data_IF_509291949495
#
_entry.id   IF_509291949495
#
_cell.length_a   1.000
_cell.length_b   1.000
_cell.length_c   1.000
_cell.angle_alpha   90.00
_cell.angle_beta   90.00
_cell.angle_gamma   90.00
#
_symmetry.space_group_name_H-M   'P 1'
#
loop_
_entity.id
_entity.type
_entity.pdbx_description
1 polymer ?
#
# COMPACT_ATOMS: atom_id res chain seq x y z
N UNK A 1 -21.06 -1.19 -12.63
CA UNK A 1 -19.62 -1.69 -12.22
C UNK A 1 -19.30 -2.85 -12.80
N UNK A 2 -17.87 -2.35 -13.22
CA UNK A 2 -16.92 -2.83 -14.32
C UNK A 2 -16.45 -4.09 -13.17
N UNK A 3 -17.20 -5.03 -13.65
CA UNK A 3 -16.16 -6.59 -13.34
C UNK A 3 -14.56 -6.44 -13.60
N UNK A 4 -13.62 -6.14 -12.52
CA UNK A 4 -12.80 -6.29 -12.59
C UNK A 4 -12.54 -7.62 -13.02
N UNK A 5 -11.75 -8.43 -13.78
CA UNK A 5 -11.41 -9.66 -14.06
C UNK A 5 -10.19 -9.57 -13.69
N UNK A 6 -9.49 -10.05 -12.70
CA UNK A 6 -8.44 -10.71 -12.27
C UNK A 6 -7.57 -11.52 -13.14
N UNK A 7 -6.41 -11.53 -13.75
CA UNK A 7 -5.95 -12.13 -14.18
C UNK A 7 -5.37 -13.46 -13.59
N UNK A 8 -5.18 -14.01 -14.09
CA UNK A 8 -5.42 -16.17 -13.59
C UNK A 8 -3.69 -16.24 -13.26
N UNK A 9 -3.25 -15.50 -12.15
CA UNK A 9 -2.05 -15.19 -11.39
C UNK A 9 -2.02 -15.61 -10.36
N UNK A 10 -0.71 -16.06 -9.65
CA UNK A 10 -1.22 -16.57 -7.92
C UNK A 10 -0.57 -15.66 -7.29
N UNK A 11 -0.04 -14.69 -7.58
CA UNK A 11 0.67 -13.52 -6.95
C UNK A 11 0.24 -12.37 -7.61
N UNK A 12 -0.38 -11.27 -7.24
CA UNK A 12 -0.99 -9.48 -6.96
C UNK A 12 -0.22 -8.86 -6.42
N UNK A 13 0.88 -7.85 -6.59
CA UNK A 13 0.80 -6.88 -5.87
C UNK A 13 -0.04 -5.38 -5.67
N UNK A 14 -0.40 -5.34 -4.18
CA UNK A 14 -1.56 -3.95 -4.52
C UNK A 14 -0.08 -2.80 -4.39
N UNK A 15 -0.26 -2.04 -5.15
CA UNK A 15 1.07 -0.53 -4.83
C UNK A 15 -0.14 0.62 -4.62
N UNK A 16 1.11 1.47 -3.43
CA UNK A 16 0.29 2.86 -3.36
C UNK A 16 1.78 3.86 -2.97
N UNK A 17 1.18 5.13 -3.31
CA UNK A 17 1.89 5.86 -3.12
C UNK A 17 1.57 7.50 -2.12
N UNK A 18 2.45 7.34 -1.11
CA UNK A 18 2.20 9.00 -0.29
C UNK A 18 3.04 9.74 -0.27
N UNK A 19 2.68 11.14 -0.07
CA UNK A 19 3.90 12.21 -0.24
C UNK A 19 3.81 12.88 -1.96
N UNK A 20 3.14 12.57 -2.66
CA UNK A 20 2.80 13.01 -4.50
C UNK A 20 2.70 14.93 -4.49
N UNK A 21 2.11 15.38 -3.16
CA UNK A 21 1.45 16.44 -3.55
C UNK A 21 2.20 17.76 -3.18
N UNK A 22 3.15 17.34 -2.08
CA UNK A 22 4.31 18.57 -1.43
C UNK A 22 4.96 18.40 -2.61
N UNK A 23 5.53 19.92 -2.72
CA UNK A 23 6.69 20.35 -3.69
C UNK A 23 7.92 19.92 -3.29
N UNK A 24 8.10 20.26 -1.99
CA UNK A 24 9.53 19.51 -1.63
C UNK A 24 9.67 17.80 -0.07
N UNK A 25 9.78 17.36 -0.74
CA UNK A 25 9.28 15.62 0.28
C UNK A 25 10.21 14.34 -0.49
N UNK A 26 10.24 13.39 0.34
CA UNK A 26 10.12 11.83 -0.11
C UNK A 26 8.94 11.78 -0.60
N UNK A 27 8.37 11.59 -1.90
CA UNK A 27 7.49 10.26 -2.10
C UNK A 27 7.96 9.32 -1.51
N UNK A 28 7.16 7.96 -1.00
CA UNK A 28 6.99 6.77 -0.53
C UNK A 28 5.82 5.73 -1.40
N UNK A 29 6.21 5.07 -1.32
CA UNK A 29 5.18 3.56 -2.62
C UNK A 29 5.84 2.86 -1.60
N UNK A 30 4.70 1.69 -1.67
CA UNK A 30 4.68 0.42 -1.18
C UNK A 30 4.31 -0.36 -2.39
N UNK A 31 4.80 -1.53 -1.80
CA UNK A 31 3.95 -2.75 -2.54
C UNK A 31 4.06 -4.01 -1.78
N UNK A 32 2.57 -5.08 -2.07
CA UNK A 32 2.44 -5.80 -0.94
C UNK A 32 1.72 -6.86 -1.72
N UNK A 33 2.25 -8.12 -1.88
CA UNK A 33 1.30 -9.58 -1.86
C UNK A 33 0.95 -9.95 -0.81
N UNK A 34 -0.29 -9.98 -0.90
CA UNK A 34 -1.29 -10.71 0.22
C UNK A 34 -1.19 -11.84 -0.08
N UNK A 35 -1.16 -12.65 0.69
CA UNK A 35 -1.82 -14.30 1.31
C UNK A 35 -3.01 -14.41 1.40
N UNK A 36 -3.69 -15.21 -0.01
CA UNK A 36 -5.16 -15.21 0.06
C UNK A 36 -5.41 -16.51 0.91
N UNK A 37 -4.47 -17.06 1.60
CA UNK A 37 -4.83 -17.87 2.54
C UNK A 37 -5.01 -17.27 4.32
N UNK A 38 -4.23 -15.91 4.54
CA UNK A 38 -4.14 -15.12 5.68
C UNK A 38 -4.85 -13.63 5.48
N UNK A 39 -6.38 -13.74 5.13
CA UNK A 39 -6.82 -12.73 4.85
C UNK A 39 -6.40 -11.34 5.84
N UNK A 40 -6.77 -9.79 5.72
CA UNK A 40 -6.90 -9.14 6.89
C UNK A 40 -8.19 -8.54 7.15
N UNK A 41 -8.75 -8.52 7.93
CA UNK A 41 -9.98 -7.72 8.02
C UNK A 41 -9.32 -6.18 8.38
N UNK A 42 -10.21 -5.76 7.65
CA UNK A 42 -10.31 -3.93 7.37
C UNK A 42 -9.48 -3.11 6.70
N UNK A 43 -8.64 -4.26 5.89
CA UNK A 43 -8.16 -3.12 5.12
C UNK A 43 -8.29 -2.36 4.18
N UNK A 44 -9.75 -2.87 3.75
CA UNK A 44 -10.54 -1.96 2.55
C UNK A 44 -10.76 -0.27 2.83
N UNK A 45 -10.81 -0.33 4.00
CA UNK A 45 -11.43 1.43 4.37
C UNK A 45 -10.39 2.02 5.10
N UNK A 46 -9.47 2.34 4.23
CA UNK A 46 -7.92 3.43 4.57
C UNK A 46 -8.42 4.10 4.75
N UNK A 47 -9.60 4.86 4.39
CA UNK A 47 -10.24 6.13 4.27
C UNK A 47 -10.59 6.74 5.86
N UNK A 48 -11.12 6.02 6.90
CA UNK A 48 -11.79 5.84 7.70
C UNK A 48 -10.93 5.78 9.19
N UNK A 49 -9.70 5.37 8.71
CA UNK A 49 -9.00 4.23 10.01
C UNK A 49 -8.20 5.12 11.07
N UNK A 50 -8.41 5.16 12.19
CA UNK A 50 -7.64 6.13 13.33
C UNK A 50 -6.20 5.58 13.12
N UNK A 51 -5.14 6.52 13.75
CA UNK A 51 -4.10 5.97 13.55
C UNK A 51 -3.50 4.55 14.41
N UNK A 52 -3.85 4.83 15.18
CA UNK A 52 -3.67 3.35 16.07
C UNK A 52 -4.34 2.01 14.95
N UNK A 53 -5.44 2.27 14.59
CA UNK A 53 -5.95 0.64 13.79
C UNK A 53 -4.37 0.79 12.38
N UNK A 54 -4.04 1.97 11.94
CA UNK A 54 -2.81 2.01 10.84
C UNK A 54 -2.16 1.47 10.88
N UNK A 55 -1.12 1.58 12.35
CA UNK A 55 -0.58 1.01 12.97
C UNK A 55 -0.44 -0.82 13.25
N UNK A 56 -1.58 -0.87 13.75
CA UNK A 56 -1.92 -2.30 14.05
C UNK A 56 -2.15 -3.12 12.85
N UNK A 57 -2.88 -2.29 11.73
CA UNK A 57 -2.97 -3.12 10.53
C UNK A 57 -1.53 -3.49 9.43
N UNK A 58 -0.46 -2.27 10.00
CA UNK A 58 0.84 -2.47 9.60
C UNK A 58 1.27 -3.31 9.98
N UNK A 59 1.16 -3.60 11.05
CA UNK A 59 2.15 -5.02 11.69
C UNK A 59 1.45 -6.28 11.30
N UNK A 60 -0.05 -6.98 11.29
CA UNK A 60 -0.54 -7.53 10.86
C UNK A 60 -0.27 -7.68 9.16
N UNK A 61 -0.27 -6.51 8.34
CA UNK A 61 0.35 -7.04 6.83
C UNK A 61 1.83 -7.80 6.82
N UNK A 62 2.84 -6.53 7.81
CA UNK A 62 4.00 -7.23 7.61
C UNK A 62 3.84 -8.82 7.97
N UNK A 63 3.28 -9.39 8.72
CA UNK A 63 2.91 -10.78 9.53
C UNK A 63 2.62 -11.78 8.06
N UNK A 64 1.54 -11.16 7.81
CA UNK A 64 0.75 -12.10 7.15
C UNK A 64 0.49 -11.80 5.60
N UNK A 65 1.39 -11.05 4.63
CA UNK A 65 1.62 -10.56 3.51
C UNK A 65 2.33 -11.70 3.19
N UNK A 66 2.80 -12.19 1.82
CA UNK A 66 3.47 -13.27 1.47
C UNK A 66 4.54 -12.42 1.09
N UNK A 67 4.89 -11.03 0.62
CA UNK A 67 6.14 -10.33 0.72
C UNK A 67 5.81 -9.04 1.03
N UNK A 68 6.06 -7.71 0.83
CA UNK A 68 5.94 -6.55 0.91
C UNK A 68 7.89 -5.43 0.42
N UNK A 69 7.34 -4.40 -0.13
CA UNK A 69 8.51 -3.62 0.02
C UNK A 69 8.15 -2.16 -0.16
N UNK A 70 9.32 -1.21 0.35
CA UNK A 70 8.74 0.04 0.64
C UNK A 70 9.77 0.55 -0.28
N UNK A 71 10.06 2.04 -0.92
CA UNK A 71 10.76 2.62 -1.65
C UNK A 71 10.68 4.18 -1.20
N UNK A 72 11.36 5.31 -1.64
CA UNK A 72 11.25 6.38 -0.67
C UNK A 72 12.47 7.16 -1.88
N UNK A 73 12.05 7.82 -2.44
CA UNK A 73 12.48 8.85 -3.64
C UNK A 73 12.38 10.31 -3.22
N UNK A 74 13.68 11.03 -2.78
CA UNK A 74 13.57 12.15 -2.61
C UNK A 74 13.25 12.88 -3.50
N UNK A 75 12.12 13.63 -3.89
CA UNK A 75 11.73 14.65 -4.80
C UNK A 75 12.12 16.29 -4.46
N UNK A 76 12.59 17.02 -5.35
CA UNK A 76 12.99 18.19 -5.32
C UNK A 76 12.19 18.77 -6.61
N UNK A 77 10.99 19.46 -7.10
CA UNK A 77 10.01 19.93 -8.11
C UNK A 77 10.97 21.11 -8.44
N UNK A 78 11.86 21.35 -9.34
CA UNK A 78 12.56 22.31 -9.89
C UNK A 78 11.56 23.17 -10.45
N UNK A 79 11.11 24.44 -9.91
CA UNK A 79 10.38 25.23 -10.87
C UNK A 79 10.82 25.75 -12.07
N UNK A 80 10.82 25.37 -13.22
CA UNK A 80 11.30 25.86 -14.59
C UNK A 80 10.45 27.13 -14.53
#
# INVERSE_FOLDING_TARGET
>A
MIEFVYPHTHLVAGVDEVGRGPLVGAVVTAAVILDPARPIVGLNDSKKLSEKRRLSLYDEIKEKALSWSLDARKRMKLMS
#
